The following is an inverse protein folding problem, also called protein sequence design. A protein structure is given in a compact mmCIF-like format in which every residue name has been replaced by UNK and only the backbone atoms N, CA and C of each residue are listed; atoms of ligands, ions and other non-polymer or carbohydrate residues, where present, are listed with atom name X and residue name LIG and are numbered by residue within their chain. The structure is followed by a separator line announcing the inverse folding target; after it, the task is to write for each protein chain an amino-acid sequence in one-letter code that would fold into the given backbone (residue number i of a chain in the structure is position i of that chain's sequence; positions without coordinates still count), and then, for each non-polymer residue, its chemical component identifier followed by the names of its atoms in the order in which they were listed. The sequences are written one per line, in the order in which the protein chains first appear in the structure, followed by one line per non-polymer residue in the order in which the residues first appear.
data_IF_152023833543
#
_entry.id   IF_152023833543
#
_cell.length_a   1.000
_cell.length_b   1.000
_cell.length_c   1.000
_cell.angle_alpha   90.00
_cell.angle_beta   90.00
_cell.angle_gamma   90.00
#
_symmetry.space_group_name_H-M   'P 1'
#
loop_
_entity.id
_entity.type
_entity.pdbx_description
1 polymer ?
#
# COMPACT_ATOMS: atom_id res chain seq x y z
N UNK A 1 -5.91 -0.88 -17.73
CA UNK A 1 -5.01 0.45 -18.30
C UNK A 1 -3.82 0.08 -16.96
N UNK A 2 -2.74 0.52 -16.98
CA UNK A 2 -1.58 0.33 -16.42
C UNK A 2 -1.50 1.64 -15.48
N UNK A 3 -1.06 1.28 -14.12
CA UNK A 3 -0.89 2.15 -12.83
C UNK A 3 0.08 3.17 -13.42
N UNK A 4 -0.09 4.42 -13.47
CA UNK A 4 0.58 5.07 -13.79
C UNK A 4 1.48 5.89 -12.15
N UNK A 5 2.76 5.25 -12.53
CA UNK A 5 3.67 5.49 -11.29
C UNK A 5 4.40 6.79 -10.85
N UNK A 6 4.32 7.96 -11.82
CA UNK A 6 4.99 8.70 -12.05
C UNK A 6 3.96 10.33 -11.37
N UNK A 7 2.96 9.95 -10.72
CA UNK A 7 1.96 10.47 -9.98
C UNK A 7 2.76 10.58 -8.72
N UNK A 8 2.03 11.34 -8.06
CA UNK A 8 2.47 11.95 -6.56
C UNK A 8 1.58 10.79 -5.64
N UNK A 9 2.09 10.80 -4.45
CA UNK A 9 1.79 9.54 -3.43
C UNK A 9 1.60 10.55 -2.39
N UNK A 10 0.94 10.60 -2.07
CA UNK A 10 0.73 10.77 -0.10
C UNK A 10 1.66 10.02 0.89
N UNK A 11 2.04 10.42 1.93
CA UNK A 11 3.09 9.95 3.05
C UNK A 11 2.03 8.53 3.53
N UNK A 12 0.69 8.51 3.83
CA UNK A 12 -0.23 7.46 4.04
C UNK A 12 -0.23 6.67 2.77
N UNK A 13 -0.32 6.92 1.63
CA UNK A 13 -0.29 5.89 0.43
C UNK A 13 1.10 4.90 0.01
N UNK A 14 2.27 5.76 0.95
CA UNK A 14 3.45 4.94 0.90
C UNK A 14 3.82 4.11 2.16
N UNK A 15 3.16 4.61 3.12
CA UNK A 15 3.14 4.19 4.18
C UNK A 15 2.32 2.32 4.21
N UNK A 16 1.20 2.93 3.25
CA UNK A 16 0.38 1.31 3.65
C UNK A 16 0.93 0.74 1.84
N UNK A 17 1.69 0.89 0.96
CA UNK A 17 2.27 0.02 0.23
C UNK A 17 3.62 -0.23 0.98
N UNK A 18 4.37 0.48 1.85
CA UNK A 18 5.38 -0.19 2.46
C UNK A 18 5.22 -1.14 2.97
N UNK A 19 4.08 -1.14 3.62
CA UNK A 19 3.87 -2.23 4.42
C UNK A 19 3.26 -3.72 3.97
N UNK A 20 2.91 -3.47 2.95
CA UNK A 20 2.07 -4.30 1.92
C UNK A 20 3.47 -5.20 1.12
N UNK A 21 4.56 -3.87 0.80
CA UNK A 21 5.96 -4.60 0.28
C UNK A 21 6.63 -5.46 0.79
N UNK A 22 7.28 -4.78 2.63
CA UNK A 22 8.01 -5.36 3.58
C UNK A 22 6.76 -6.99 3.92
N UNK A 23 5.65 -7.02 3.78
CA UNK A 23 5.25 -8.48 4.40
C UNK A 23 5.15 -9.20 2.77
N UNK A 24 5.85 -8.73 2.35
CA UNK A 24 5.25 -9.58 0.67
C UNK A 24 4.34 -10.11 -0.19
N UNK A 25 3.32 -9.25 0.36
CA UNK A 25 1.80 -9.51 0.19
C UNK A 25 1.41 -9.36 -1.52
N UNK A 26 1.83 -10.09 -2.54
CA UNK A 26 1.97 -10.05 -3.57
C UNK A 26 0.74 -10.57 -3.98
N UNK A 27 -0.04 -10.70 -5.07
CA UNK A 27 -1.41 -11.85 -5.27
C UNK A 27 -0.91 -13.29 -5.14
N UNK A 28 -2.01 -13.95 -4.12
CA UNK A 28 -2.27 -15.17 -4.00
C UNK A 28 -1.88 -14.92 -2.33
N UNK A 29 -1.31 -13.75 -2.10
CA UNK A 29 -1.36 -13.36 -0.09
C UNK A 29 -2.00 -12.64 -0.02
N UNK A 30 -3.05 -12.18 1.30
CA UNK A 30 -3.59 -10.92 1.10
C UNK A 30 -3.88 -10.32 2.61
N UNK A 31 -3.45 -9.64 2.99
CA UNK A 31 -3.39 -8.24 4.14
C UNK A 31 -4.33 -8.14 4.92
N UNK A 32 -5.30 -8.34 5.81
CA UNK A 32 -6.93 -7.47 6.59
C UNK A 32 -6.33 -5.89 6.48
N UNK A 33 -7.40 -4.92 6.13
CA UNK A 33 -7.29 -3.54 6.49
C UNK A 33 -7.24 -3.24 7.94
N UNK A 34 -7.49 -4.39 9.01
CA UNK A 34 -7.23 -4.00 10.22
C UNK A 34 -5.65 -4.45 10.67
N UNK A 35 -4.74 -5.09 10.12
CA UNK A 35 -3.71 -4.99 9.80
C UNK A 35 -2.90 -4.02 9.46
N UNK A 36 -3.12 -3.75 8.43
CA UNK A 36 -2.96 -2.36 8.00
C UNK A 36 -2.92 -1.01 9.02
N UNK A 37 -4.30 -1.13 9.45
CA UNK A 37 -4.43 0.15 10.63
C UNK A 37 -3.89 -0.72 11.87
N UNK A 38 -3.42 -1.32 12.15
CA UNK A 38 -2.85 -2.12 13.70
C UNK A 38 -2.24 -1.15 14.25
N UNK A 39 -0.62 -0.60 13.37
CA UNK A 39 0.44 0.08 13.86
C UNK A 39 -0.18 1.54 14.07
N UNK A 40 -0.79 2.08 13.56
CA UNK A 40 -1.82 3.72 13.12
C UNK A 40 -2.16 4.00 14.75
N UNK A 41 -2.02 5.61 14.98
CA UNK A 41 -2.72 5.34 16.20
C UNK A 41 -4.20 6.13 15.84
N UNK A 42 -5.37 6.12 16.84
CA UNK A 42 -6.60 5.97 16.18
C UNK A 42 -7.06 7.02 15.69
N UNK A 43 -6.31 8.33 15.62
CA UNK A 43 -7.00 9.33 14.94
C UNK A 43 -6.80 9.68 13.65
N UNK A 44 -5.11 8.78 13.29
CA UNK A 44 -4.66 8.66 11.73
C UNK A 44 -5.24 7.36 10.98
N UNK A 45 -6.49 6.49 11.78
CA UNK A 45 -6.59 5.70 11.08
C UNK A 45 -7.97 5.84 9.46
N UNK A 46 -8.28 7.24 9.71
CA UNK A 46 -9.04 7.34 8.63
C UNK A 46 -8.26 7.64 7.44
N UNK A 47 -7.12 8.24 7.71
CA UNK A 47 -6.35 8.54 6.60
C UNK A 47 -5.60 7.21 6.04
N UNK A 48 -5.53 6.50 6.50
CA UNK A 48 -4.89 4.87 6.17
C UNK A 48 -6.32 4.81 5.46
N UNK A 49 -7.23 4.95 5.72
CA UNK A 49 -8.41 4.15 5.15
C UNK A 49 -8.65 4.77 3.68
N UNK A 50 -8.62 6.04 3.41
CA UNK A 50 -8.42 7.12 2.56
C UNK A 50 -7.54 6.88 1.37
N UNK A 51 -6.38 6.71 2.09
CA UNK A 51 -4.76 6.34 1.24
C UNK A 51 -5.15 4.89 0.83
N UNK A 52 -6.03 4.01 1.27
CA UNK A 52 -6.58 2.84 0.49
C UNK A 52 -7.28 2.91 -0.57
N UNK A 53 -8.32 3.85 -0.68
CA UNK A 53 -9.31 4.10 -1.38
C UNK A 53 -8.89 4.93 -2.59
N UNK A 54 -7.52 5.33 -2.25
CA UNK A 54 -6.88 6.24 -3.66
C UNK A 54 -5.54 5.42 -4.52
N UNK A 55 -5.00 4.54 -3.83
CA UNK A 55 -4.22 3.14 -3.82
C UNK A 55 -5.38 2.45 -4.62
N UNK A 56 -6.08 1.77 -4.66
CA UNK A 56 -7.14 1.01 -5.51
C UNK A 56 -7.63 1.78 -6.89
N UNK A 57 -7.91 3.22 -6.61
CA UNK A 57 -8.52 3.70 -7.89
C UNK A 57 -7.14 4.30 -8.56
N UNK A 58 -5.86 4.26 -7.91
CA UNK A 58 -4.61 4.26 -9.26
C UNK A 58 -4.23 3.01 -9.58
N UNK A 59 -5.10 2.05 -9.35
CA UNK A 59 -5.04 0.52 -9.58
C UNK A 59 -3.69 0.05 -8.85
N UNK A 60 -3.29 0.75 -7.95
CA UNK A 60 -1.61 0.61 -7.22
C UNK A 60 -2.07 -0.83 -6.44
N UNK A 61 -2.69 -1.01 -5.91
CA UNK A 61 -3.24 -2.20 -4.74
C UNK A 61 -4.65 -2.98 -5.25
N UNK A 62 -4.86 -4.28 -5.34
CA UNK A 62 -5.91 -4.58 -5.14
C UNK A 62 -6.75 -4.94 -4.10
N UNK A 63 -8.28 -4.96 -3.82
CA UNK A 63 -8.91 -5.70 -2.45
C UNK A 63 -9.83 -6.14 -3.05
N UNK A 64 -9.65 -7.43 -2.14
CA UNK A 64 -10.96 -8.85 -1.89
C UNK A 64 -11.52 -8.38 -0.92
N UNK A 65 -12.76 -9.01 -1.42
CA UNK A 65 -13.72 -8.92 0.01
C UNK A 65 -14.03 -10.70 0.27
N UNK A 66 -13.33 -11.00 1.49
CA UNK A 66 -14.00 -12.25 1.88
C UNK A 66 -14.65 -12.55 3.03
N UNK A 67 -15.54 -13.24 3.63
CA UNK A 67 -16.39 -13.17 4.88
C UNK A 67 -16.13 -12.30 5.40
N UNK A 68 -16.53 -10.81 4.86
CA UNK A 68 -17.21 -9.63 5.64
C UNK A 68 -15.85 -8.90 6.02
N UNK A 69 -14.71 -9.32 5.94
CA UNK A 69 -13.84 -8.22 5.69
C UNK A 69 -12.88 -8.20 4.24
N UNK A 70 -12.18 -6.74 4.26
CA UNK A 70 -11.16 -6.30 3.62
C UNK A 70 -10.16 -7.18 3.30
N UNK A 71 -9.76 -7.21 2.36
CA UNK A 71 -8.11 -7.78 1.97
C UNK A 71 -7.54 -7.15 1.15
N UNK A 72 -6.14 -7.25 1.03
CA UNK A 72 -5.62 -6.65 0.35
C UNK A 72 -4.01 -7.04 -0.18
N UNK A 73 -4.13 -6.91 -1.38
CA UNK A 73 -2.89 -7.04 -2.13
C UNK A 73 -2.14 -5.98 -2.93
N UNK A 74 -0.67 -6.41 -3.43
CA UNK A 74 -0.52 -5.35 -4.57
C UNK A 74 -0.22 -6.68 -6.07
N UNK A 75 -0.52 -6.14 -7.31
CA UNK A 75 -0.54 -6.94 -8.30
C UNK A 75 1.25 -7.47 -8.67
N UNK A 76 1.34 -8.68 -9.08
CA UNK A 76 2.56 -9.22 -9.57
C UNK A 76 3.36 -8.15 -10.04
N UNK A 77 2.65 -7.97 -11.15
CA UNK A 77 3.10 -6.88 -12.26
C UNK A 77 3.58 -5.65 -11.79
N UNK A 78 2.48 -5.41 -10.68
CA UNK A 78 2.83 -3.93 -10.35
C UNK A 78 4.24 -3.85 -8.67
N UNK A 79 4.89 -4.87 -8.75
CA UNK A 79 5.49 -5.03 -7.08
C UNK A 79 6.74 -4.02 -7.25
N UNK A 80 7.64 -5.02 -8.84
CA UNK A 80 8.53 -4.11 -8.88
C UNK A 80 8.34 -2.38 -9.06
N UNK A 81 7.66 -1.63 -9.39
CA UNK A 81 6.92 -0.47 -9.61
C UNK A 81 6.92 -0.30 -8.14
N UNK A 82 6.12 -0.59 -7.54
CA UNK A 82 5.97 -0.32 -6.06
C UNK A 82 7.27 -0.23 -5.12
N UNK A 83 8.08 -1.08 -5.30
CA UNK A 83 9.76 -0.76 -4.96
C UNK A 83 10.24 0.48 -5.39
N UNK A 84 10.49 0.19 -6.52
CA UNK A 84 11.18 1.50 -7.86
C UNK A 84 10.14 2.65 -6.87
N UNK A 85 9.02 3.27 -6.66
CA UNK A 85 8.91 4.24 -5.79
C UNK A 85 8.76 4.40 -4.65
N UNK A 86 8.54 3.28 -3.93
CA UNK A 86 9.35 3.62 -2.18
C UNK A 86 10.77 3.46 -2.27
N UNK A 87 11.76 3.18 -3.59
CA UNK A 87 13.47 3.95 -3.18
C UNK A 87 13.38 5.53 -3.33
N UNK A 88 12.58 5.70 -4.02
CA UNK A 88 12.65 7.17 -4.61
C UNK A 88 12.36 8.38 -3.61
N UNK A 89 11.17 7.35 -2.98
CA UNK A 89 11.23 7.90 -1.38
C UNK A 89 11.79 8.14 -0.54
N UNK A 90 12.94 7.32 -0.15
CA UNK A 90 13.57 6.87 1.05
C UNK A 90 14.17 7.85 1.65
N UNK A 91 14.94 8.79 0.67
CA UNK A 91 15.43 9.96 0.78
C UNK A 91 14.80 11.06 1.47
N UNK A 92 13.19 11.26 1.21
CA UNK A 92 12.57 12.31 1.56
C UNK A 92 11.97 11.16 2.99
N UNK A 93 11.68 10.09 2.97
CA UNK A 93 11.14 9.44 4.62
C UNK A 93 12.24 8.48 4.89
N UNK A 94 12.87 9.08 6.08
CA UNK A 94 13.56 8.00 6.90
C UNK A 94 13.56 6.76 7.20
N UNK A 95 12.03 6.50 7.38
CA UNK A 95 11.70 5.22 7.45
C UNK A 95 10.98 4.29 6.98
N UNK A 96 11.38 4.63 5.04
CA UNK A 96 11.39 3.79 4.29
C UNK A 96 12.71 3.04 3.99
N UNK A 97 13.27 1.43 4.68
CA UNK A 97 14.88 1.05 4.44
C UNK A 97 13.96 0.66 3.02
N UNK A 98 15.31 0.35 2.72
CA UNK A 98 15.61 -0.41 1.10
C UNK A 98 15.01 -1.68 1.34
N UNK A 99 13.74 -2.36 0.60
CA UNK A 99 12.99 -3.70 0.76
C UNK A 99 13.77 -4.41 -0.62
#
# INVERSE_FOLDING_TARGET
MTVDWDVDFTEYELRVLYKICQCGIVCNRHMQEESLCRSVKKHEVGFVKDALKMLIKKEAIHRYKSQNRYDYCIKRENFKHALSLLNRYSSTYGWIVEI
#
